data_IF_640454406811
#
_entry.id   IF_640454406811
#
_cell.length_a   1.000
_cell.length_b   1.000
_cell.length_c   1.000
_cell.angle_alpha   90.00
_cell.angle_beta   90.00
_cell.angle_gamma   90.00
#
_symmetry.space_group_name_H-M   'P 1'
#
loop_
_entity.id
_entity.type
_entity.pdbx_description
1 polymer ?
#
# COMPACT_ATOMS: atom_id res chain seq x y z
N UNK A 1 4.20 -16.67 -5.66
CA UNK A 1 3.97 -15.01 -5.26
C UNK A 1 5.24 -14.15 -4.92
N UNK A 2 5.57 -15.12 -3.28
CA UNK A 2 6.24 -14.23 -2.60
C UNK A 2 7.94 -13.68 -2.74
N UNK A 3 8.42 -14.64 -3.29
CA UNK A 3 9.72 -14.66 -4.41
C UNK A 3 9.69 -13.41 -5.27
N UNK A 4 8.49 -13.28 -6.15
CA UNK A 4 8.49 -12.55 -7.15
C UNK A 4 8.28 -11.16 -6.38
N UNK A 5 7.34 -10.91 -5.22
CA UNK A 5 7.68 -9.79 -4.50
C UNK A 5 8.63 -9.29 -4.21
N UNK A 6 9.55 -10.12 -3.40
CA UNK A 6 10.91 -9.65 -3.10
C UNK A 6 11.79 -9.28 -4.27
N UNK A 7 11.85 -9.97 -5.29
CA UNK A 7 12.46 -9.98 -6.73
C UNK A 7 11.81 -8.31 -6.90
N UNK A 8 10.73 -8.10 -7.28
CA UNK A 8 10.41 -6.73 -7.82
C UNK A 8 10.55 -6.15 -6.69
N UNK A 9 10.96 -6.02 -5.36
CA UNK A 9 11.10 -4.67 -4.11
C UNK A 9 12.68 -4.61 -4.71
N UNK A 10 13.05 -5.60 -4.62
CA UNK A 10 14.89 -5.68 -5.19
C UNK A 10 15.07 -4.70 -6.21
N UNK A 11 14.58 -5.06 -7.28
CA UNK A 11 14.55 -4.09 -8.80
C UNK A 11 14.23 -3.17 -8.57
N UNK A 12 12.72 -2.96 -8.34
CA UNK A 12 12.08 -1.95 -8.40
C UNK A 12 12.42 -0.76 -7.28
N UNK A 13 12.58 -0.90 -6.31
CA UNK A 13 12.93 0.03 -5.04
C UNK A 13 14.52 0.00 -4.51
N UNK A 14 15.19 -1.06 -4.90
CA UNK A 14 16.23 -1.54 -3.95
C UNK A 14 16.03 -1.59 -2.70
N UNK A 15 14.66 -2.50 -2.44
CA UNK A 15 14.91 -2.66 -1.17
C UNK A 15 14.70 -4.09 -0.45
N UNK A 16 15.66 -5.30 0.09
CA UNK A 16 16.13 -6.21 0.39
C UNK A 16 14.96 -6.37 2.05
N UNK A 17 14.94 -7.30 1.92
CA UNK A 17 14.19 -7.71 3.52
C UNK A 17 15.15 -8.17 4.26
N UNK A 18 14.80 -7.93 5.69
CA UNK A 18 15.62 -7.43 6.75
C UNK A 18 16.12 -8.72 7.81
N UNK A 19 15.16 -9.65 7.48
CA UNK A 19 15.53 -10.71 8.40
C UNK A 19 15.27 -12.09 7.45
N UNK A 20 16.24 -12.75 8.40
CA UNK A 20 16.31 -14.84 7.55
C UNK A 20 15.09 -15.27 6.93
N UNK A 21 13.89 -14.96 8.00
CA UNK A 21 13.00 -15.88 7.73
C UNK A 21 11.28 -15.17 7.54
N UNK A 22 10.49 -15.43 6.66
CA UNK A 22 9.32 -14.80 6.09
C UNK A 22 8.21 -15.85 6.52
N UNK A 23 7.48 -15.78 7.34
CA UNK A 23 6.56 -16.62 7.77
C UNK A 23 5.18 -16.32 7.04
N UNK A 24 4.17 -16.96 6.29
CA UNK A 24 2.78 -16.83 6.09
C UNK A 24 2.26 -18.23 7.32
N UNK A 25 1.44 -17.38 7.81
CA UNK A 25 0.08 -18.35 8.80
C UNK A 25 -0.91 -18.45 8.15
N UNK A 26 -1.65 -19.13 7.65
CA UNK A 26 -3.35 -19.28 7.27
C UNK A 26 -4.27 -19.59 8.33
N UNK A 27 -4.98 -18.91 7.93
CA UNK A 27 -6.19 -18.97 9.20
C UNK A 27 -7.85 -18.97 8.60
N UNK A 28 -8.40 -19.67 8.57
CA UNK A 28 -9.86 -20.12 8.29
C UNK A 28 -10.76 -18.85 8.91
N UNK A 29 -10.36 -18.09 10.15
CA UNK A 29 -11.79 -17.80 11.08
C UNK A 29 -10.69 -16.59 11.14
N UNK A 30 -10.66 -15.56 10.12
CA UNK A 30 -10.21 -14.18 9.94
C UNK A 30 -10.96 -12.95 9.77
N UNK A 31 -11.21 -12.09 10.66
CA UNK A 31 -12.34 -10.96 9.83
C UNK A 31 -11.35 -10.07 8.75
N UNK A 32 -10.07 -9.78 8.90
CA UNK A 32 -9.55 -8.97 8.09
C UNK A 32 -8.67 -10.06 6.92
N UNK A 33 -8.48 -9.48 5.58
CA UNK A 33 -7.80 -10.08 4.49
C UNK A 33 -6.59 -10.74 4.81
N UNK A 34 -5.67 -10.20 5.60
CA UNK A 34 -4.40 -10.58 5.64
C UNK A 34 -3.59 -9.50 7.32
N UNK A 35 -2.42 -9.20 7.71
CA UNK A 35 -2.08 -8.55 8.78
C UNK A 35 -0.50 -8.59 8.42
N UNK A 36 0.08 -7.62 8.35
CA UNK A 36 1.84 -8.04 7.78
C UNK A 36 2.77 -7.85 9.25
N UNK A 37 2.27 -8.49 10.33
CA UNK A 37 3.23 -8.48 11.25
C UNK A 37 4.66 -9.26 10.94
N UNK A 38 5.23 -7.60 11.52
CA UNK A 38 6.88 -8.38 10.62
C UNK A 38 7.57 -9.89 11.57
N UNK A 39 7.58 -10.34 10.00
CA UNK A 39 8.40 -11.84 10.23
C UNK A 39 7.08 -12.76 10.76
N UNK A 40 6.16 -12.96 10.67
CA UNK A 40 5.16 -13.66 10.96
C UNK A 40 3.59 -12.98 10.44
N UNK A 41 3.61 -13.11 9.21
CA UNK A 41 2.47 -12.76 8.48
C UNK A 41 1.19 -12.95 8.56
N UNK A 42 -0.05 -12.97 9.24
CA UNK A 42 -1.64 -13.87 8.84
C UNK A 42 -2.03 -13.47 7.83
N UNK A 43 -2.76 -14.80 7.20
CA UNK A 43 -3.43 -14.38 6.36
C UNK A 43 -5.12 -14.84 5.95
N UNK A 44 -6.32 -14.46 6.20
CA UNK A 44 -7.44 -15.51 5.81
C UNK A 44 -7.26 -16.39 4.82
N UNK A 45 -7.59 -17.85 4.63
CA UNK A 45 -6.68 -18.65 4.21
C UNK A 45 -7.44 -19.07 2.83
N UNK A 46 -8.74 -18.12 2.54
CA UNK A 46 -9.28 -18.33 1.03
C UNK A 46 -7.52 -16.59 0.31
N UNK A 47 -6.58 -15.82 0.75
CA UNK A 47 -5.78 -15.13 0.35
C UNK A 47 -4.63 -15.98 0.27
N UNK A 48 -4.19 -17.05 0.52
CA UNK A 48 -3.08 -17.65 0.50
C UNK A 48 -2.52 -19.13 0.09
N UNK A 49 -4.43 -20.08 -0.05
CA UNK A 49 -4.58 -21.49 -0.11
C UNK A 49 -5.48 -21.28 -1.24
N UNK A 50 -4.71 -21.90 -2.76
CA UNK A 50 -5.72 -22.42 -3.84
C UNK A 50 -5.40 -23.74 -4.12
N UNK A 51 -6.12 -24.89 -4.87
CA UNK A 51 -6.39 -25.53 -5.65
C UNK A 51 -6.54 -25.65 -7.19
N UNK A 52 -5.98 -26.00 -7.75
CA UNK A 52 -5.82 -26.15 -9.53
C UNK A 52 -7.27 -26.19 -9.72
N UNK A 53 -7.72 -27.16 -8.80
CA UNK A 53 -9.17 -27.83 -9.37
C UNK A 53 -10.42 -26.58 -8.89
N UNK A 54 -10.40 -25.63 -7.84
CA UNK A 54 -11.35 -24.93 -7.48
C UNK A 54 -10.85 -23.09 -7.95
N UNK A 55 -9.49 -23.28 -8.03
CA UNK A 55 -9.44 -21.52 -7.99
C UNK A 55 -9.34 -21.09 -9.20
N UNK A 56 -10.13 -19.31 -9.30
CA UNK A 56 -10.30 -18.97 -10.93
C UNK A 56 -8.52 -17.98 -11.20
N UNK A 57 -8.68 -17.81 -12.43
CA UNK A 57 -7.10 -16.98 -12.56
C UNK A 57 -7.32 -15.65 -11.83
N UNK A 58 -8.30 -15.04 -11.42
CA UNK A 58 -8.65 -13.86 -10.48
C UNK A 58 -8.72 -14.50 -9.10
N UNK A 59 -8.92 -15.27 -8.82
CA UNK A 59 -8.56 -16.10 -6.98
C UNK A 59 -6.30 -15.95 -7.30
N UNK A 60 -5.52 -16.80 -8.06
CA UNK A 60 -4.29 -16.71 -8.30
C UNK A 60 -3.87 -14.93 -8.34
N UNK A 61 -4.56 -14.52 -9.22
CA UNK A 61 -4.20 -12.26 -9.04
C UNK A 61 -4.10 -12.22 -7.75
N UNK A 62 -5.92 -12.20 -7.13
CA UNK A 62 -5.69 -11.36 -5.79
C UNK A 62 -5.02 -12.34 -4.92
N UNK A 63 -4.66 -13.53 -4.47
CA UNK A 63 -3.65 -14.21 -3.66
C UNK A 63 -2.43 -13.85 -4.40
N UNK A 64 -1.50 -13.20 -5.29
CA UNK A 64 -0.75 -12.53 -5.58
C UNK A 64 -0.42 -11.11 -5.02
N UNK A 65 -1.87 -10.39 -5.24
CA UNK A 65 -1.19 -9.20 -5.03
C UNK A 65 -1.44 -8.92 -3.63
N UNK A 66 -2.36 -9.98 -2.60
CA UNK A 66 -2.41 -9.40 -0.99
C UNK A 66 -0.96 -9.60 -0.55
N UNK A 67 -0.25 -11.01 -1.20
CA UNK A 67 1.64 -11.15 -0.41
C UNK A 67 2.35 -10.61 -1.10
N UNK A 68 2.16 -10.11 -2.01
CA UNK A 68 2.56 -8.35 -2.46
C UNK A 68 2.50 -7.44 -1.22
N UNK A 69 1.06 -6.94 -1.43
CA UNK A 69 1.08 -5.83 -0.10
C UNK A 69 1.51 -5.85 1.18
N UNK A 70 1.64 -7.44 1.99
CA UNK A 70 2.27 -7.59 3.13
C UNK A 70 3.06 -7.65 3.11
N UNK A 71 3.94 -8.27 1.95
CA UNK A 71 5.33 -7.86 2.18
C UNK A 71 5.95 -6.80 1.58
N UNK A 72 5.62 -5.92 0.82
CA UNK A 72 6.04 -4.12 0.62
C UNK A 72 5.67 -3.78 1.92
N UNK A 73 4.71 -3.76 3.08
CA UNK A 73 4.44 -3.48 4.14
C UNK A 73 5.84 -3.61 4.96
N UNK A 74 6.83 -4.74 4.71
CA UNK A 74 7.84 -4.44 5.24
C UNK A 74 8.86 -3.11 5.54
N UNK A 75 8.73 -2.60 4.25
CA UNK A 75 9.26 -1.02 4.17
C UNK A 75 8.71 -0.14 4.71
N UNK A 76 7.09 0.15 4.06
CA UNK A 76 6.06 0.83 4.17
C UNK A 76 4.90 0.40 5.50
N UNK A 77 5.18 0.66 6.52
CA UNK A 77 4.46 0.41 7.45
C UNK A 77 5.21 -0.04 8.62
N UNK A 78 6.54 -1.04 8.71
CA UNK A 78 6.77 -1.80 9.33
C UNK A 78 8.27 -1.35 9.85
N UNK A 79 9.09 -0.88 8.84
CA UNK A 79 10.52 -0.19 8.82
C UNK A 79 10.18 1.09 9.29
N UNK A 80 9.48 1.88 8.36
CA UNK A 80 8.79 3.03 8.33
C UNK A 80 7.60 2.65 8.75
N UNK A 81 7.03 3.25 10.11
CA UNK A 81 6.01 3.22 10.89
C UNK A 81 4.87 4.54 11.01
N UNK A 82 3.88 4.40 11.11
CA UNK A 82 2.69 5.74 11.54
C UNK A 82 3.03 6.37 13.02
N UNK A 83 3.01 7.46 12.75
CA UNK A 83 3.41 7.91 14.12
C UNK A 83 2.41 8.19 15.26
N UNK A 84 0.79 7.96 14.43
CA UNK A 84 -0.27 7.89 14.55
C UNK A 84 -1.60 7.40 13.56
N UNK A 85 -2.61 6.88 14.04
CA UNK A 85 -3.77 6.69 13.60
C UNK A 85 -3.97 7.09 12.12
N UNK A 86 -4.11 8.66 12.85
CA UNK A 86 -4.31 9.61 11.35
C UNK A 86 -3.48 10.09 10.07
N UNK A 87 -1.98 9.04 10.60
CA UNK A 87 -1.22 8.47 8.89
C UNK A 87 -1.33 7.36 8.54
N UNK A 88 -2.60 6.29 8.55
CA UNK A 88 -2.83 5.19 8.13
C UNK A 88 -2.49 5.18 7.31
N UNK A 89 -3.04 6.17 5.85
CA UNK A 89 -2.87 6.31 4.79
C UNK A 89 -1.56 5.99 4.05
N UNK A 90 -0.48 6.72 5.09
CA UNK A 90 0.82 6.74 4.25
C UNK A 90 1.85 5.40 5.03
N UNK A 91 1.05 4.28 5.25
CA UNK A 91 1.13 2.76 5.18
C UNK A 91 0.23 1.93 4.58
N UNK A 92 -0.79 2.28 4.15
CA UNK A 92 -1.94 1.36 3.82
C UNK A 92 -2.05 1.72 1.74
N UNK A 93 -2.18 3.66 2.07
CA UNK A 93 -2.33 3.87 0.47
C UNK A 93 -1.08 3.82 -0.47
N UNK A 94 0.31 4.14 0.28
CA UNK A 94 1.33 3.89 -0.16
C UNK A 94 1.34 2.16 -0.88
N UNK A 95 1.59 1.78 0.22
CA UNK A 95 1.58 -0.06 -0.06
C UNK A 95 0.40 -0.48 -0.82
N UNK A 96 -1.24 -0.29 -1.22
CA UNK A 96 -1.80 -0.78 -2.45
C UNK A 96 -1.28 0.32 -3.71
N UNK A 97 -0.95 1.49 -3.48
CA UNK A 97 -0.01 2.36 -4.83
C UNK A 97 1.14 1.26 -5.33
N UNK A 98 2.08 0.33 -4.61
CA UNK A 98 3.23 -0.13 -4.62
C UNK A 98 2.71 -1.58 -5.08
N UNK A 99 1.64 -1.93 -4.33
CA UNK A 99 1.56 -3.65 -5.02
C UNK A 99 0.34 -3.54 -6.50
N UNK A 100 -0.34 -2.28 -6.61
CA UNK A 100 -0.96 -2.13 -7.72
C UNK A 100 -0.01 -2.06 -8.91
N UNK A 101 1.61 -0.97 -8.65
CA UNK A 101 2.72 -1.30 -9.50
C UNK A 101 3.35 -2.50 -9.71
N UNK A 102 3.35 -3.48 -8.97
CA UNK A 102 3.73 -4.62 -8.66
C UNK A 102 2.85 -5.50 -9.77
N UNK A 103 1.82 -5.70 -9.58
CA UNK A 103 0.39 -6.01 -10.16
C UNK A 103 0.77 -5.68 -11.59
N UNK A 104 0.76 -4.52 -12.34
CA UNK A 104 1.20 -3.95 -13.29
C UNK A 104 1.98 -4.47 -14.29
N UNK A 105 3.16 -4.42 -13.35
CA UNK A 105 4.66 -4.89 -13.95
C UNK A 105 4.35 -6.63 -13.79
N UNK A 106 4.17 -7.39 -12.94
CA UNK A 106 3.57 -8.92 -13.49
C UNK A 106 2.72 -9.46 -14.16
N UNK A 107 1.61 -8.44 -14.65
CA UNK A 107 0.66 -9.01 -15.80
C UNK A 107 0.36 -7.53 -16.68
N UNK A 108 -0.55 -7.18 -16.39
CA UNK A 108 -0.85 -5.64 -17.76
C UNK A 108 -1.32 -4.92 -16.86
N UNK A 109 -0.87 -3.85 -16.90
CA UNK A 109 -0.70 -2.40 -16.66
C UNK A 109 -2.25 -1.55 -17.08
N UNK A 110 -2.47 -1.94 -17.86
CA UNK A 110 -3.77 -1.38 -18.77
C UNK A 110 -5.05 -2.00 -17.77
N UNK A 111 -5.00 -3.41 -18.06
CA UNK A 111 -5.98 -4.33 -17.29
C UNK A 111 -6.09 -3.97 -16.21
N UNK A 112 -4.66 -4.03 -15.30
CA UNK A 112 -4.89 -3.86 -13.68
C UNK A 112 -5.51 -2.51 -13.32
N UNK A 113 -5.31 -1.37 -14.11
CA UNK A 113 -5.96 -0.10 -14.11
C UNK A 113 -7.28 0.25 -14.05
N UNK A 114 -7.94 -0.54 -15.36
CA UNK A 114 -9.25 -1.08 -15.60
C UNK A 114 -10.00 -1.42 -13.84
N UNK A 115 -9.13 -2.68 -13.66
CA UNK A 115 -10.02 -3.15 -12.67
C UNK A 115 -9.46 -2.09 -10.88
N UNK A 116 -8.72 -1.37 -10.87
CA UNK A 116 -8.35 -0.34 -10.26
C UNK A 116 -9.25 0.63 -9.84
N UNK A 117 -10.06 1.83 -11.01
CA UNK A 117 -10.76 2.53 -11.44
C UNK A 117 -12.04 1.72 -10.89
N UNK A 118 -12.47 0.36 -11.55
CA UNK A 118 -13.65 0.25 -11.09
C UNK A 118 -13.69 -0.36 -9.35
N UNK A 119 -12.82 -0.65 -8.48
CA UNK A 119 -12.85 -0.97 -7.20
C UNK A 119 -12.97 0.37 -6.87
N UNK A 120 -12.23 1.21 -6.85
CA UNK A 120 -12.37 2.82 -6.47
C UNK A 120 -13.97 2.99 -6.58
N UNK A 121 -14.36 3.29 -7.82
CA UNK A 121 -15.73 4.05 -7.59
C UNK A 121 -16.70 2.93 -7.70
N UNK A 122 -16.65 1.70 -7.46
CA UNK A 122 -17.95 0.99 -6.68
C UNK A 122 -17.84 0.88 -4.98
N UNK A 123 -16.42 1.45 -4.62
CA UNK A 123 -16.09 1.35 -3.21
C UNK A 123 -16.39 2.30 -2.56
N UNK A 124 -15.08 3.17 -3.13
CA UNK A 124 -14.89 4.28 -2.49
C UNK A 124 -15.58 5.75 -2.70
N UNK A 125 -16.41 5.42 -4.13
CA UNK A 125 -17.12 7.05 -4.53
C UNK A 125 -18.57 6.66 -3.97
N UNK A 126 -19.03 4.98 -3.52
CA UNK A 126 -19.84 5.23 -2.48
C UNK A 126 -19.50 5.56 -0.83
N UNK A 127 -18.62 5.36 -0.79
CA UNK A 127 -18.05 5.66 0.38
C UNK A 127 -18.20 7.08 0.71
N UNK A 128 -17.50 7.85 -0.41
CA UNK A 128 -17.13 9.55 -0.26
C UNK A 128 -18.78 9.97 -0.51
N UNK A 129 -19.92 9.36 -0.78
CA UNK A 129 -21.00 10.08 -0.96
C UNK A 129 -22.40 9.62 0.45
N UNK A 130 -21.91 8.56 1.22
CA UNK A 130 -22.56 8.17 2.32
C UNK A 130 -22.01 9.33 3.22
N UNK A 131 -23.03 8.79 4.53
CA UNK A 131 -22.65 9.42 6.14
C UNK A 131 -21.46 9.21 6.75
N UNK A 132 -20.95 8.39 5.95
CA UNK A 132 -19.25 7.57 6.66
C UNK A 132 -18.34 8.54 6.13
N UNK A 133 -18.74 9.71 4.87
CA UNK A 133 -17.41 10.33 3.88
C UNK A 133 -16.23 10.76 4.82
N UNK A 134 -15.10 10.69 4.26
CA UNK A 134 -13.69 11.13 5.45
C UNK A 134 -12.60 11.18 4.28
N UNK A 135 -11.99 12.21 4.30
CA UNK A 135 -10.43 12.50 3.85
C UNK A 135 -9.67 10.68 4.23
N UNK A 136 -8.86 10.91 3.06
CA UNK A 136 -7.69 10.33 3.33
C UNK A 136 -6.78 10.17 4.51
N UNK A 137 -6.72 11.48 4.83
CA UNK A 137 -6.71 11.92 6.48
C UNK A 137 -7.36 11.98 7.23
N UNK A 138 -7.93 11.12 7.80
CA UNK A 138 -8.99 11.64 8.99
C UNK A 138 -8.51 11.97 10.20
N UNK A 139 -9.36 12.94 10.81
CA UNK A 139 -9.34 14.04 12.01
C UNK A 139 -9.50 13.40 13.44
N UNK A 140 -10.16 13.03 13.30
CA UNK A 140 -11.13 12.07 14.13
C UNK A 140 -11.79 10.66 14.03
N UNK A 141 -12.02 9.67 15.38
CA UNK A 141 -12.68 8.27 15.13
C UNK A 141 -12.62 8.20 17.03
N UNK A 142 -13.73 7.28 16.43
CA UNK A 142 -14.49 6.88 17.70
C UNK A 142 -13.92 5.01 18.10
N UNK A 143 -14.04 4.22 16.40
CA UNK A 143 -13.37 3.42 16.87
C UNK A 143 -12.08 3.07 16.13
N UNK A 144 -11.18 2.77 15.88
CA UNK A 144 -9.65 2.76 14.94
C UNK A 144 -9.84 1.66 14.25
N UNK A 145 -10.83 0.79 13.98
CA UNK A 145 -10.95 -0.50 12.80
C UNK A 145 -11.61 0.40 11.62
N UNK A 146 -12.64 1.20 12.10
CA UNK A 146 -13.55 2.17 11.06
C UNK A 146 -12.42 2.88 10.36
N UNK A 147 -10.67 2.86 10.32
CA UNK A 147 -10.49 3.59 9.50
C UNK A 147 -9.51 2.83 8.24
N UNK A 148 -9.77 1.60 8.46
CA UNK A 148 -9.33 0.30 7.15
C UNK A 148 -10.65 0.68 6.43
N UNK A 149 -10.40 1.73 5.44
CA UNK A 149 -11.56 1.99 4.74
C UNK A 149 -10.93 2.21 2.95
N UNK A 150 -11.96 1.75 1.95
CA UNK A 150 -11.68 2.54 0.91
C UNK A 150 -10.99 3.93 0.14
N UNK A 151 -11.43 4.49 1.19
CA UNK A 151 -10.68 6.37 1.20
C UNK A 151 -9.36 6.19 1.64
N UNK A 152 -8.87 5.58 2.64
CA UNK A 152 -7.41 5.79 3.38
C UNK A 152 -6.77 4.28 2.54
N UNK A 153 -7.14 3.24 1.92
CA UNK A 153 -6.60 2.51 0.94
C UNK A 153 -6.87 3.23 -0.40
N UNK A 154 -7.59 2.83 -1.47
CA UNK A 154 -7.98 3.14 -3.10
C UNK A 154 -7.36 5.04 -2.80
N UNK A 155 -8.30 5.53 -2.38
CA UNK A 155 -8.26 6.11 -2.63
C UNK A 155 -6.78 7.45 -2.08
N UNK A 156 -6.53 7.31 -1.14
CA UNK A 156 -4.78 7.21 -0.49
C UNK A 156 -3.56 6.94 -1.68
N UNK A 157 -3.85 5.66 -2.36
CA UNK A 157 -3.06 5.20 -3.53
C UNK A 157 -3.50 6.27 -4.63
N UNK A 158 -4.80 6.90 -4.54
CA UNK A 158 -4.79 7.47 -5.87
C UNK A 158 -4.16 8.87 -5.82
N UNK A 159 -4.35 9.46 -4.63
CA UNK A 159 -3.29 10.43 -4.03
C UNK A 159 -2.10 10.40 -4.55
N UNK A 160 -1.21 9.27 -3.67
CA UNK A 160 0.03 8.79 -3.76
C UNK A 160 0.45 8.57 -5.65
N UNK A 161 -0.81 8.12 -6.57
CA UNK A 161 -0.28 8.75 -7.53
C UNK A 161 -0.20 9.67 -8.36
N UNK A 162 -0.87 10.67 -8.34
CA UNK A 162 -1.15 12.00 -8.37
C UNK A 162 -0.05 12.75 -8.22
N UNK A 163 0.57 12.59 -6.67
CA UNK A 163 1.77 13.13 -6.77
C UNK A 163 3.06 12.74 -7.41
N UNK A 164 3.28 11.35 -7.73
CA UNK A 164 4.08 10.57 -8.88
C UNK A 164 3.92 11.31 -10.24
N UNK A 165 2.64 11.28 -10.41
CA UNK A 165 2.33 12.11 -11.84
C UNK A 165 2.88 13.72 -11.57
N UNK A 166 3.03 14.52 -10.40
CA UNK A 166 3.42 16.09 -10.31
C UNK A 166 4.67 16.34 -10.87
N UNK A 167 5.76 14.85 -9.88
CA UNK A 167 6.75 14.92 -9.70
C UNK A 167 8.06 14.12 -11.06
N UNK A 168 6.73 13.69 -11.77
CA UNK A 168 7.36 13.00 -12.59
C UNK A 168 8.48 11.51 -12.16
N UNK A 169 8.53 9.97 -12.64
CA UNK A 169 9.19 9.25 -12.32
C UNK A 169 10.47 9.08 -11.61
N UNK A 170 11.10 9.75 -12.28
CA UNK A 170 12.74 10.32 -11.31
C UNK A 170 12.41 11.27 -9.93
N UNK A 171 11.75 11.87 -10.17
CA UNK A 171 11.55 12.69 -8.79
C UNK A 171 10.65 12.07 -8.06
N UNK A 172 9.68 10.87 -8.07
CA UNK A 172 9.22 9.80 -7.58
C UNK A 172 10.03 9.24 -6.88
N UNK A 173 11.33 8.63 -8.05
CA UNK A 173 12.11 7.41 -7.31
C UNK A 173 12.92 8.00 -6.78
N UNK A 174 13.46 9.39 -6.88
CA UNK A 174 14.44 10.15 -5.86
C UNK A 174 13.96 9.97 -4.92
N UNK A 175 12.53 10.63 -4.65
CA UNK A 175 11.71 11.06 -3.07
C UNK A 175 11.20 9.59 -1.97
N UNK A 176 11.16 8.32 -3.04
CA UNK A 176 11.32 7.31 -2.38
C UNK A 176 12.52 6.66 -1.50
N UNK A 177 13.52 6.89 -2.32
CA UNK A 177 14.47 6.85 -1.97
C UNK A 177 15.13 7.61 -0.60
N UNK A 178 14.79 8.40 -1.04
CA UNK A 178 15.21 9.79 0.27
C UNK A 178 14.29 9.31 1.19
N UNK A 179 13.00 8.90 1.37
CA UNK A 179 11.82 8.33 2.12
C UNK A 179 12.42 7.42 3.17
N UNK A 180 12.69 6.46 2.55
CA UNK A 180 13.42 5.39 3.27
C UNK A 180 15.12 5.11 3.85
N UNK A 181 15.83 6.07 3.05
CA UNK A 181 17.32 6.17 4.03
C UNK A 181 17.03 7.02 5.21
N UNK A 182 16.39 8.31 5.18
CA UNK A 182 15.77 9.55 6.05
C UNK A 182 15.08 8.79 7.14
N UNK A 183 14.13 8.10 6.76
CA UNK A 183 12.92 7.76 8.16
C UNK A 183 13.40 6.02 8.30
N UNK A 184 14.22 5.46 7.70
CA UNK A 184 14.13 4.11 8.21
C UNK A 184 14.26 3.53 9.94
N UNK A 185 13.27 3.42 10.41
CA UNK A 185 13.35 2.37 12.14
C UNK A 185 12.69 3.57 12.99
N UNK A 186 12.03 4.65 12.00
CA UNK A 186 11.41 6.18 12.39
C UNK A 186 9.66 5.73 12.48
N UNK A 187 8.71 6.15 13.01
CA UNK A 187 7.72 6.50 12.78
C UNK A 187 7.24 7.94 12.56
N UNK A 188 6.25 7.90 11.13
CA UNK A 188 6.32 8.99 10.25
C UNK A 188 4.74 9.70 10.21
N UNK A 189 5.23 11.06 9.60
CA UNK A 189 3.60 11.56 9.54
C UNK A 189 3.61 12.02 8.18
N UNK A 190 2.66 12.28 7.59
CA UNK A 190 1.99 12.94 6.09
C UNK A 190 3.15 13.77 5.90
N UNK A 191 3.55 15.18 6.51
CA UNK A 191 3.66 15.70 6.89
C UNK A 191 5.99 15.51 6.34
N UNK A 192 6.01 14.34 7.40
CA UNK A 192 7.73 14.33 6.83
C UNK A 192 7.61 13.10 5.37
N UNK A 193 6.51 12.69 5.12
CA UNK A 193 6.24 12.44 3.57
C UNK A 193 6.65 13.52 2.79
N UNK A 194 5.47 14.36 2.51
CA UNK A 194 5.74 15.63 1.56
C UNK A 194 6.82 16.33 1.85
N UNK A 195 7.21 16.59 3.03
CA UNK A 195 8.46 17.22 2.84
C UNK A 195 9.87 16.61 2.41
N UNK A 196 9.91 15.16 2.33
CA UNK A 196 11.18 14.43 1.65
C UNK A 196 10.62 14.72 0.08
N UNK A 197 9.55 14.70 -0.09
CA UNK A 197 9.18 14.92 -2.07
C UNK A 197 9.83 16.04 -2.40
N UNK A 198 9.22 17.61 -1.57
CA UNK A 198 9.92 18.99 -1.61
C UNK A 198 11.43 18.92 -1.64
N UNK A 199 11.76 18.09 -0.31
CA UNK A 199 13.23 18.43 -1.09
C UNK A 199 13.87 17.65 -1.66
N UNK A 200 13.51 16.44 -2.58
CA UNK A 200 14.26 15.02 -3.41
C UNK A 200 13.96 16.33 -4.89
N UNK A 201 13.07 16.83 -4.59
CA UNK A 201 12.40 17.64 -6.05
C UNK A 201 12.69 19.35 -6.86
N UNK A 202 12.55 19.34 -5.14
CA UNK A 202 12.58 21.26 -4.98
C UNK A 202 11.96 21.92 -5.55
N UNK A 203 10.59 21.19 -5.65
CA UNK A 203 8.85 21.53 -5.67
C UNK A 203 8.27 21.99 -4.46
N UNK A 204 7.24 23.15 -4.56
CA UNK A 204 6.83 23.60 -3.53
C UNK A 204 5.18 22.97 -3.62
N UNK A 205 4.71 22.12 -2.49
CA UNK A 205 3.92 21.03 -2.38
C UNK A 205 2.88 21.77 -1.33
N UNK A 206 2.78 23.04 -0.99
CA UNK A 206 2.05 23.23 -0.23
C UNK A 206 0.25 23.14 -0.68
N UNK A 207 0.81 23.82 -2.21
CA UNK A 207 -1.10 23.63 -2.60
C UNK A 207 -1.44 21.93 -2.84
N UNK A 208 -0.29 20.80 -2.92
CA UNK A 208 -0.78 19.65 -2.84
C UNK A 208 -1.56 19.34 -1.74
N UNK A 209 -0.72 19.54 -0.61
CA UNK A 209 -1.35 18.85 0.85
C UNK A 209 -2.37 19.65 0.94
N UNK A 210 -2.90 20.82 0.52
CA UNK A 210 -4.23 21.43 0.93
C UNK A 210 -5.40 20.74 0.40
#
# INVERSE_FOLDING_TARGET
SLIRSMRWDEQVYGREYDLDVFNIVAVDDFNMGAMENKGLNIFNSKLVLATAETATDGDYERIEGVIGHEYFHNWTGNRITCRDWFQLCLKEGLTVFRDQQFTSDMRSAAVKRILDVQTLRARQFREDAGPLAHPPRPDHYQEINNFYTATVYEKGAEVIGMLKRLVGDQGYRAALNLYFDRHDGQACTIEDWIKVFEDATGRDLTQFKR
#
